data_IF_989903600306
#
_entry.id   IF_989903600306
#
_cell.length_a   1.000
_cell.length_b   1.000
_cell.length_c   1.000
_cell.angle_alpha   90.00
_cell.angle_beta   90.00
_cell.angle_gamma   90.00
#
_symmetry.space_group_name_H-M   'P 1'
#
loop_
_entity.id
_entity.type
_entity.pdbx_description
1 polymer ?
#
# COMPACT_ATOMS: atom_id res chain seq x y z
N UNK A 1 33.45 29.08 33.53
CA UNK A 1 32.68 29.23 32.55
C UNK A 1 31.09 28.65 32.40
N UNK A 2 29.99 29.12 33.15
CA UNK A 2 28.47 28.08 33.24
C UNK A 2 27.92 28.52 32.15
N UNK A 3 27.37 27.15 31.41
CA UNK A 3 26.29 27.20 30.48
C UNK A 3 25.27 26.33 31.61
N UNK A 4 24.60 26.58 32.40
CA UNK A 4 23.19 25.51 32.51
C UNK A 4 22.15 25.77 31.61
N UNK A 5 21.73 24.94 30.92
CA UNK A 5 20.55 24.73 30.29
C UNK A 5 19.50 23.68 30.48
N UNK A 6 18.64 24.57 31.25
CA UNK A 6 17.15 24.40 31.81
C UNK A 6 16.54 23.52 31.64
N UNK A 7 15.84 22.81 32.32
CA UNK A 7 14.91 21.07 31.71
C UNK A 7 13.54 22.67 31.77
N UNK A 8 13.33 22.41 30.72
CA UNK A 8 11.48 22.87 30.23
C UNK A 8 10.97 21.44 29.25
N UNK A 9 9.76 21.38 29.87
CA UNK A 9 8.79 20.50 29.01
C UNK A 9 8.48 20.80 28.14
N UNK A 10 8.97 20.52 26.75
CA UNK A 10 8.25 20.68 25.36
C UNK A 10 7.90 19.46 24.95
N UNK A 11 6.75 18.97 24.90
CA UNK A 11 5.63 18.29 24.23
C UNK A 11 6.51 17.66 23.57
N UNK A 12 6.08 15.98 23.53
CA UNK A 12 6.30 14.73 22.61
C UNK A 12 6.16 15.01 20.99
N UNK A 13 6.92 16.11 20.19
CA UNK A 13 6.34 15.59 18.57
C UNK A 13 7.37 14.13 18.71
N UNK A 14 6.79 13.43 18.87
CA UNK A 14 7.11 11.41 18.42
C UNK A 14 6.95 12.06 16.28
N UNK A 15 7.92 12.69 16.33
CA UNK A 15 7.59 12.57 14.53
C UNK A 15 7.99 10.65 14.39
N UNK A 16 7.02 9.89 13.87
CA UNK A 16 7.63 8.91 13.78
C UNK A 16 7.89 9.06 12.59
N UNK A 17 8.53 9.66 11.78
CA UNK A 17 9.55 9.28 10.33
C UNK A 17 9.76 7.86 10.33
N UNK A 18 8.96 7.12 10.48
CA UNK A 18 9.26 5.48 10.55
C UNK A 18 9.91 5.33 9.50
N UNK A 19 11.46 5.38 9.18
CA UNK A 19 11.35 3.69 8.79
C UNK A 19 11.32 3.03 6.79
N UNK A 20 11.01 3.95 6.15
CA UNK A 20 10.80 3.87 4.75
C UNK A 20 11.67 3.36 4.23
N UNK A 21 12.89 2.92 4.29
CA UNK A 21 14.26 2.78 3.75
C UNK A 21 14.27 1.51 3.26
N UNK A 22 14.18 0.51 4.15
CA UNK A 22 14.19 -0.80 4.12
C UNK A 22 13.40 -2.34 3.52
N UNK A 23 12.10 -1.46 3.01
CA UNK A 23 11.04 -2.75 2.21
C UNK A 23 11.36 -3.32 1.38
N UNK A 24 12.37 -3.99 1.37
CA UNK A 24 12.41 -4.96 -0.11
C UNK A 24 11.55 -6.54 0.40
N UNK A 25 10.47 -5.93 -0.13
CA UNK A 25 9.53 -7.35 0.15
C UNK A 25 9.00 -7.61 -1.46
N UNK A 26 7.94 -8.95 -1.75
CA UNK A 26 7.91 -9.73 -2.04
C UNK A 26 6.14 -8.26 -2.60
N UNK A 27 6.29 -7.77 -3.83
CA UNK A 27 5.19 -7.16 -4.46
C UNK A 27 3.69 -7.01 -3.97
N UNK A 28 3.44 -7.97 -3.68
CA UNK A 28 2.02 -8.50 -3.54
C UNK A 28 1.99 -8.13 -1.88
N UNK A 29 2.62 -8.77 -1.04
CA UNK A 29 2.47 -7.94 0.26
C UNK A 29 2.59 -6.85 0.91
N UNK A 30 3.54 -5.87 -0.19
CA UNK A 30 4.01 -4.44 0.18
C UNK A 30 2.79 -3.90 -0.51
N UNK A 31 2.03 -4.34 -1.06
CA UNK A 31 0.56 -3.45 -1.35
C UNK A 31 -0.50 -4.15 -0.80
N UNK A 32 -0.15 -5.25 0.05
CA UNK A 32 -1.19 -5.99 1.08
C UNK A 32 -1.15 -5.23 2.37
N UNK A 33 0.17 -4.14 2.91
CA UNK A 33 0.39 -3.55 3.65
C UNK A 33 0.29 -2.07 4.13
N UNK A 34 0.23 -1.64 2.60
CA UNK A 34 -0.37 -0.57 2.62
C UNK A 34 -1.45 -0.44 2.13
N UNK A 35 -2.43 -1.07 2.26
CA UNK A 35 -4.37 -1.62 1.80
C UNK A 35 -4.29 -1.63 3.51
N UNK A 36 -3.75 -2.49 4.39
CA UNK A 36 -3.97 -2.66 6.16
C UNK A 36 -3.46 -0.74 6.67
N UNK A 37 -2.29 0.11 6.01
CA UNK A 37 -2.26 0.97 6.59
C UNK A 37 -3.77 2.09 5.91
N UNK A 38 -3.89 2.11 4.85
CA UNK A 38 -4.81 3.15 4.36
C UNK A 38 -6.13 2.95 5.15
N UNK A 39 -6.73 1.05 5.12
CA UNK A 39 -7.92 1.07 5.70
C UNK A 39 -8.07 1.18 7.26
N UNK A 40 -6.54 0.85 7.98
CA UNK A 40 -6.41 1.11 9.31
C UNK A 40 -6.77 2.74 9.64
N UNK A 41 -6.40 4.34 8.51
CA UNK A 41 -6.69 5.46 8.82
C UNK A 41 -7.91 5.73 8.36
N UNK A 42 -8.63 4.86 6.99
CA UNK A 42 -10.08 5.25 6.88
C UNK A 42 -10.68 5.03 8.24
N UNK A 43 -10.70 3.94 8.89
CA UNK A 43 -11.47 3.69 10.09
C UNK A 43 -11.20 4.79 11.20
N UNK A 44 -9.93 4.56 11.45
CA UNK A 44 -9.78 6.03 12.30
C UNK A 44 -10.50 7.34 11.82
N UNK A 45 -9.97 8.12 11.06
CA UNK A 45 -10.85 8.79 10.56
C UNK A 45 -12.26 9.37 10.60
N UNK A 46 -13.14 8.47 10.85
CA UNK A 46 -14.41 8.38 10.75
C UNK A 46 -15.50 8.97 9.32
N UNK A 47 -14.19 9.12 8.37
CA UNK A 47 -14.77 9.25 6.80
C UNK A 47 -15.39 7.85 6.63
N UNK A 48 -16.10 8.36 5.23
CA UNK A 48 -16.75 7.14 4.57
C UNK A 48 -16.28 6.54 3.05
N UNK A 49 -15.90 8.03 2.28
CA UNK A 49 -14.97 7.28 1.40
C UNK A 49 -13.47 8.32 1.08
N UNK A 50 -12.66 7.23 1.17
CA UNK A 50 -11.05 7.72 0.70
C UNK A 50 -10.37 7.37 -0.29
N UNK A 51 -9.76 8.18 -0.95
CA UNK A 51 -8.73 7.44 -2.23
C UNK A 51 -6.86 7.39 -1.75
N UNK A 52 -6.65 6.67 -2.54
CA UNK A 52 -5.09 7.03 -2.12
C UNK A 52 -3.99 6.77 -3.04
N UNK A 53 -3.06 7.22 -3.47
CA UNK A 53 -2.01 6.89 -4.10
C UNK A 53 -0.67 5.98 -3.75
N UNK A 54 -0.75 5.05 -4.46
CA UNK A 54 0.36 4.22 -4.25
C UNK A 54 1.10 4.31 -5.42
N UNK A 55 2.66 4.78 -4.90
CA UNK A 55 3.55 4.36 -6.03
C UNK A 55 4.78 3.59 -5.07
N UNK A 56 5.26 2.42 -5.48
CA UNK A 56 6.13 1.04 -4.89
C UNK A 56 7.27 2.47 -4.88
N UNK A 57 7.92 2.80 -3.58
CA UNK A 57 8.83 4.02 -3.34
C UNK A 57 10.19 2.83 -3.44
N UNK A 58 10.87 3.39 -4.84
CA UNK A 58 12.60 2.47 -5.08
C UNK A 58 11.62 0.93 -6.16
N UNK A 59 10.33 1.38 -6.27
CA UNK A 59 9.95 -0.40 -7.16
C UNK A 59 9.99 -1.36 -6.38
N UNK A 60 9.54 -2.46 -7.30
CA UNK A 60 9.03 -3.65 -6.55
C UNK A 60 10.61 -4.57 -6.72
N UNK A 61 11.02 -5.16 -6.05
CA UNK A 61 12.73 -5.81 -5.97
C UNK A 61 12.74 -6.72 -7.49
N UNK A 62 11.89 -7.21 -8.13
CA UNK A 62 12.11 -8.25 -8.89
C UNK A 62 11.19 -7.78 -10.62
N UNK A 63 10.33 -6.24 -10.21
CA UNK A 63 10.20 -5.74 -11.66
C UNK A 63 10.66 -4.36 -11.71
N UNK A 64 11.29 -4.84 -12.61
CA UNK A 64 12.41 -3.54 -13.05
C UNK A 64 11.69 -3.01 -14.32
N UNK A 65 10.94 -3.27 -15.15
CA UNK A 65 9.64 -2.99 -15.97
C UNK A 65 8.30 -2.90 -15.53
N UNK A 66 7.31 -3.33 -16.65
CA UNK A 66 6.25 -2.81 -16.27
C UNK A 66 5.80 -4.49 -15.09
N UNK A 67 4.08 -3.81 -14.62
CA UNK A 67 3.72 -5.13 -13.62
C UNK A 67 2.22 -4.77 -14.01
N UNK A 68 1.77 -5.89 -13.69
CA UNK A 68 0.21 -6.54 -13.29
C UNK A 68 -0.25 -6.34 -11.78
N UNK A 69 -1.37 -5.96 -11.65
CA UNK A 69 -1.51 -6.40 -10.67
C UNK A 69 -3.31 -6.78 -10.79
N UNK A 70 -3.86 -8.03 -9.77
CA UNK A 70 -5.13 -8.84 -9.84
C UNK A 70 -5.66 -8.79 -8.19
N UNK A 71 -6.17 -7.74 -8.02
CA UNK A 71 -7.19 -8.22 -6.69
C UNK A 71 -8.62 -8.99 -7.45
N UNK A 72 -8.33 -10.10 -6.70
CA UNK A 72 -9.45 -11.39 -7.30
C UNK A 72 -10.72 -10.90 -5.79
N UNK A 73 -11.46 -11.18 -6.32
CA UNK A 73 -13.04 -11.27 -5.96
C UNK A 73 -12.87 -11.89 -4.79
N UNK A 74 -13.05 -11.39 -3.27
CA UNK A 74 -12.52 -12.18 -1.97
C UNK A 74 -11.35 -13.29 -1.92
N UNK A 75 -10.54 -13.08 -2.81
CA UNK A 75 -9.81 -13.85 -2.86
C UNK A 75 -8.12 -13.40 -3.30
N UNK A 76 -6.87 -13.85 -4.00
CA UNK A 76 -5.42 -13.18 -3.53
C UNK A 76 -5.38 -11.79 -4.45
N UNK A 77 -4.24 -11.39 -3.86
CA UNK A 77 -3.98 -10.30 -4.51
C UNK A 77 -2.83 -11.11 -5.18
N UNK A 78 -2.90 -10.80 -6.55
CA UNK A 78 -1.61 -11.39 -7.51
C UNK A 78 -0.92 -10.23 -7.99
N UNK A 79 0.74 -10.25 -7.89
CA UNK A 79 1.23 -8.92 -8.94
C UNK A 79 2.41 -10.41 -9.76
N UNK A 80 2.30 -9.22 -11.05
CA UNK A 80 3.09 -10.18 -12.25
C UNK A 80 4.22 -9.27 -12.81
N UNK A 81 5.32 -8.81 -12.18
CA UNK A 81 6.62 -8.07 -12.26
C UNK A 81 7.04 -8.77 -13.71
N UNK A 82 7.27 -8.10 -14.76
CA UNK A 82 7.59 -7.50 -15.67
C UNK A 82 9.04 -7.60 -15.91
N UNK A 83 10.27 -8.05 -16.67
CA UNK A 83 11.26 -7.26 -17.66
C UNK A 83 11.16 -6.03 -17.87
N UNK A 84 12.48 -4.88 -18.66
CA UNK A 84 12.12 -4.00 -19.57
C UNK A 84 11.40 -4.70 -21.00
N UNK A 85 11.55 -5.75 -21.51
CA UNK A 85 10.94 -6.25 -22.56
C UNK A 85 9.34 -6.95 -22.61
N UNK A 86 8.72 -6.76 -21.21
CA UNK A 86 7.51 -7.02 -21.03
C UNK A 86 7.04 -8.17 -20.50
N UNK A 87 8.33 -8.93 -20.69
CA UNK A 87 8.22 -10.60 -20.09
C UNK A 87 8.20 -10.72 -18.67
N UNK A 88 7.22 -11.75 -18.37
CA UNK A 88 7.00 -11.70 -16.91
C UNK A 88 8.17 -12.84 -16.42
N UNK A 89 8.55 -12.66 -15.37
CA UNK A 89 10.01 -12.55 -14.53
C UNK A 89 9.74 -13.46 -13.49
N UNK A 90 9.02 -12.73 -12.79
CA UNK A 90 7.98 -13.20 -11.11
C UNK A 90 6.84 -13.18 -10.99
N UNK A 91 6.13 -13.51 -10.06
CA UNK A 91 4.79 -13.27 -9.74
C UNK A 91 4.75 -13.80 -8.11
N UNK A 92 3.75 -12.40 -7.10
CA UNK A 92 3.61 -12.88 -5.92
C UNK A 92 2.33 -12.61 -5.74
N UNK A 93 2.02 -13.34 -4.69
CA UNK A 93 0.87 -13.60 -4.38
C UNK A 93 0.28 -13.72 -2.45
N UNK A 94 -0.73 -12.91 -2.48
CA UNK A 94 -1.04 -13.13 -0.78
C UNK A 94 -2.54 -13.20 -0.56
N UNK A 95 -3.07 -13.56 0.55
CA UNK A 95 -4.67 -13.27 0.90
C UNK A 95 -4.46 -12.34 2.33
N UNK A 96 -3.56 -11.94 2.45
CA UNK A 96 -3.14 -11.18 3.31
C UNK A 96 -4.36 -9.97 3.60
N UNK A 97 -4.00 -9.20 2.32
CA UNK A 97 -5.35 -8.02 2.29
C UNK A 97 -6.76 -8.08 2.51
N UNK A 98 -7.08 -9.35 2.89
CA UNK A 98 -8.54 -9.43 3.01
C UNK A 98 -8.85 -9.49 4.56
N UNK A 99 -8.09 -9.22 5.32
CA UNK A 99 -8.11 -9.33 6.74
C UNK A 99 -9.09 -7.68 6.96
N UNK A 100 -8.49 -7.03 5.94
CA UNK A 100 -8.92 -5.55 6.12
C UNK A 100 -9.83 -4.84 5.43
N UNK A 101 -9.56 -5.09 3.96
CA UNK A 101 -10.18 -4.71 2.97
C UNK A 101 -11.00 -5.71 2.31
N UNK A 102 -12.56 -5.80 1.89
CA UNK A 102 -12.87 -6.33 0.55
C UNK A 102 -13.03 -6.17 -0.50
N UNK A 103 -12.86 -7.29 -1.20
CA UNK A 103 -12.75 -7.00 -3.05
C UNK A 103 -14.05 -7.55 -3.33
N UNK A 104 -15.00 -6.80 -3.87
CA UNK A 104 -16.59 -7.18 -4.27
C UNK A 104 -16.46 -7.64 -5.27
N UNK A 105 -15.46 -7.18 -6.42
CA UNK A 105 -15.01 -8.00 -7.73
C UNK A 105 -13.39 -7.78 -8.26
N UNK A 106 -13.79 -8.64 -9.12
CA UNK A 106 -11.93 -8.60 -9.55
C UNK A 106 -11.82 -7.23 -10.32
N UNK A 107 -10.45 -6.72 -10.09
CA UNK A 107 -9.85 -6.00 -10.62
C UNK A 107 -8.80 -6.34 -11.34
N UNK A 108 -8.57 -5.81 -12.05
CA UNK A 108 -7.06 -6.19 -13.15
C UNK A 108 -6.53 -5.08 -13.54
N UNK A 109 -5.43 -4.18 -12.95
CA UNK A 109 -4.46 -3.14 -13.37
C UNK A 109 -3.34 -3.25 -14.03
N UNK A 110 -2.73 -2.93 -15.08
CA UNK A 110 -1.44 -2.87 -15.75
C UNK A 110 -0.44 -1.60 -15.75
N UNK A 111 0.37 -1.53 -15.05
CA UNK A 111 1.13 -0.21 -14.64
C UNK A 111 2.55 0.11 -15.63
N UNK A 112 3.07 0.92 -15.47
CA UNK A 112 4.40 1.04 -15.92
C UNK A 112 4.90 0.85 -14.74
N UNK A 113 6.43 0.74 -14.80
CA UNK A 113 7.62 1.41 -14.00
C UNK A 113 7.15 2.64 -13.42
N UNK A 114 7.13 2.67 -12.04
CA UNK A 114 7.15 4.32 -11.23
C UNK A 114 5.58 4.73 -11.54
N UNK A 115 4.64 3.96 -12.36
CA UNK A 115 2.86 4.43 -12.58
C UNK A 115 2.24 4.47 -10.75
N UNK A 116 2.15 5.52 -10.75
CA UNK A 116 0.87 5.36 -10.15
C UNK A 116 -0.30 4.78 -9.93
N UNK A 117 -0.48 3.89 -8.98
CA UNK A 117 -1.44 3.23 -8.57
C UNK A 117 -2.74 3.93 -7.97
N UNK A 118 -3.85 4.33 -8.21
CA UNK A 118 -4.98 5.12 -6.94
C UNK A 118 -5.75 4.18 -6.73
N UNK A 119 -6.30 3.93 -5.41
CA UNK A 119 -6.77 2.91 -5.22
C UNK A 119 -8.05 3.69 -4.13
N UNK A 120 -9.01 3.28 -4.25
CA UNK A 120 -10.75 4.01 -3.33
C UNK A 120 -10.89 2.88 -2.36
N UNK A 121 -11.14 3.45 -1.84
CA UNK A 121 -12.28 2.59 -0.27
C UNK A 121 -12.76 2.98 0.27
N UNK A 122 -14.10 2.55 0.17
CA UNK A 122 -14.78 2.96 0.77
C UNK A 122 -15.50 2.23 2.29
N UNK A 123 -15.52 3.00 3.48
CA UNK A 123 -16.01 2.41 4.50
C UNK A 123 -17.66 2.38 4.85
N UNK A 124 -18.11 0.83 4.87
CA UNK A 124 -20.05 0.60 4.88
C UNK A 124 -19.85 -0.13 5.81
N UNK A 125 -20.67 0.63 6.85
CA UNK A 125 -20.37 -0.28 8.06
C UNK A 125 -19.09 -0.35 9.09
N UNK A 126 -19.02 -1.45 8.98
CA UNK A 126 -17.72 -1.90 9.42
C UNK A 126 -16.97 -2.33 9.22
N UNK A 127 -17.11 -2.79 7.04
CA UNK A 127 -16.33 -3.38 6.81
C UNK A 127 -16.07 -1.73 5.79
N UNK A 128 -14.63 -2.23 4.90
CA UNK A 128 -13.84 -1.14 4.60
C UNK A 128 -13.75 -2.15 2.95
N UNK A 129 -14.48 -1.52 2.39
CA UNK A 129 -14.05 -2.32 0.38
C UNK A 129 -14.21 -1.49 -0.23
N UNK A 130 -12.99 -2.12 -1.21
CA UNK A 130 -13.03 -1.36 -2.25
C UNK A 130 -13.63 -1.45 -3.49
N UNK A 131 -13.78 -0.03 -3.84
CA UNK A 131 -14.51 0.48 -4.63
C UNK A 131 -13.91 0.91 -5.85
N UNK A 132 -12.67 1.34 -6.52
CA UNK A 132 -11.78 1.41 -7.40
C UNK A 132 -10.48 1.02 -7.62
N UNK A 133 -10.00 1.19 -8.78
CA UNK A 133 -8.63 0.47 -8.94
C UNK A 133 -8.16 0.89 -9.85
N UNK A 134 -6.85 1.91 -10.01
CA UNK A 134 -6.80 2.99 -11.66
C UNK A 134 -5.04 2.61 -11.55
#
# INVERSE_FOLDING_TARGET
MSIKCALGPVVAALSLSACSLLLHGDAATLIAHRLETEAGALRASGMRDFSFRYVPEGGFVDCSGAYDVQFTERSALVVWCKDEHGTVVSSHTTTYHLRFVKVPRTWNVAKRAGEVMRIELTRQGADVVMTAVQ
#
